data_IF_538023163025
#
_entry.id   IF_538023163025
#
_cell.length_a   1.000
_cell.length_b   1.000
_cell.length_c   1.000
_cell.angle_alpha   90.00
_cell.angle_beta   90.00
_cell.angle_gamma   90.00
#
_symmetry.space_group_name_H-M   'P 1'
#
loop_
_entity.id
_entity.type
_entity.pdbx_description
1 polymer ?
#
# COMPACT_ATOMS: atom_id res chain seq x y z
N UNK A 1 26.66 3.49 -37.70
CA UNK A 1 27.72 3.10 -37.28
C UNK A 1 27.04 2.36 -35.75
N UNK A 2 27.16 1.45 -35.65
CA UNK A 2 26.62 -0.10 -36.38
C UNK A 2 25.86 -0.81 -35.18
N UNK A 3 24.53 -1.53 -35.91
CA UNK A 3 23.89 -2.14 -35.26
C UNK A 3 24.11 -3.60 -35.14
N UNK A 4 25.64 -3.77 -34.15
CA UNK A 4 26.19 -5.27 -34.31
C UNK A 4 25.25 -5.79 -33.69
N UNK A 5 24.09 -6.45 -34.12
CA UNK A 5 22.91 -7.56 -33.76
C UNK A 5 23.52 -8.68 -33.76
N UNK A 6 23.95 -9.63 -32.97
CA UNK A 6 24.89 -10.67 -33.14
C UNK A 6 23.58 -11.66 -33.01
N UNK A 7 23.63 -12.69 -34.27
CA UNK A 7 22.51 -13.10 -34.29
C UNK A 7 22.27 -14.42 -33.35
N UNK A 8 23.57 -14.84 -32.99
CA UNK A 8 24.03 -16.20 -32.08
C UNK A 8 23.03 -15.95 -30.75
N UNK A 9 22.90 -14.91 -30.14
CA UNK A 9 22.58 -15.00 -28.72
C UNK A 9 20.84 -15.64 -28.15
N UNK A 10 19.92 -15.30 -29.81
CA UNK A 10 18.58 -14.89 -30.45
C UNK A 10 18.65 -16.29 -29.98
N UNK A 11 19.35 -17.04 -30.51
CA UNK A 11 18.80 -18.86 -30.66
C UNK A 11 19.21 -19.42 -29.40
N UNK A 12 20.19 -18.94 -28.60
CA UNK A 12 20.81 -19.88 -27.48
C UNK A 12 19.37 -19.14 -26.34
N UNK A 13 18.93 -17.99 -26.72
CA UNK A 13 18.06 -17.37 -25.85
C UNK A 13 16.32 -17.74 -25.48
N UNK A 14 16.52 -18.53 -27.06
CA UNK A 14 14.85 -19.33 -27.39
C UNK A 14 15.15 -20.52 -27.35
N UNK A 15 16.11 -21.18 -27.22
CA UNK A 15 16.02 -22.76 -26.73
C UNK A 15 16.53 -22.60 -25.01
N UNK A 16 16.87 -21.63 -24.05
CA UNK A 16 16.83 -21.84 -22.77
C UNK A 16 15.13 -21.85 -22.59
N UNK A 17 13.98 -21.04 -23.30
CA UNK A 17 12.96 -21.02 -23.29
C UNK A 17 12.02 -22.32 -23.38
N UNK A 18 12.96 -22.50 -24.24
CA UNK A 18 12.14 -23.87 -24.60
C UNK A 18 12.25 -25.14 -23.80
N UNK A 19 13.67 -25.10 -23.15
CA UNK A 19 14.28 -26.15 -22.37
C UNK A 19 14.02 -25.98 -20.74
N UNK A 20 13.56 -24.47 -20.40
CA UNK A 20 12.51 -24.08 -18.94
C UNK A 20 10.91 -24.83 -19.04
N UNK A 21 10.29 -24.55 -20.54
CA UNK A 21 8.63 -24.99 -20.99
C UNK A 21 8.44 -26.43 -20.78
N UNK A 22 9.80 -27.37 -21.45
CA UNK A 22 10.09 -28.51 -21.07
C UNK A 22 10.53 -29.04 -19.92
N UNK A 23 11.14 -28.31 -18.76
CA UNK A 23 11.61 -28.59 -17.61
C UNK A 23 10.03 -28.45 -16.71
N UNK A 24 9.27 -27.65 -16.64
CA UNK A 24 8.10 -27.22 -16.02
C UNK A 24 7.02 -28.30 -16.55
N UNK A 25 6.57 -28.64 -17.58
CA UNK A 25 6.16 -30.03 -18.29
C UNK A 25 6.36 -31.41 -17.36
N UNK A 26 7.59 -31.57 -17.13
CA UNK A 26 8.11 -32.76 -16.69
C UNK A 26 7.69 -32.74 -14.71
N UNK A 27 7.89 -31.22 -14.51
CA UNK A 27 7.56 -31.27 -13.24
C UNK A 27 6.41 -31.73 -12.52
N UNK A 28 5.19 -31.66 -13.51
CA UNK A 28 3.85 -31.68 -13.08
C UNK A 28 3.41 -33.07 -13.61
N UNK A 29 4.11 -33.79 -14.07
CA UNK A 29 4.00 -35.59 -14.21
C UNK A 29 4.23 -36.03 -13.36
N UNK A 30 5.72 -35.86 -12.97
CA UNK A 30 6.45 -36.71 -11.84
C UNK A 30 5.59 -36.58 -10.87
N UNK A 31 4.53 -36.12 -10.51
CA UNK A 31 4.01 -35.50 -8.75
C UNK A 31 2.85 -36.45 -9.28
N UNK A 32 2.73 -37.06 -9.69
CA UNK A 32 1.34 -38.58 -9.96
C UNK A 32 1.51 -39.28 -10.10
N UNK A 33 3.06 -40.27 -10.48
CA UNK A 33 3.40 -41.57 -10.74
C UNK A 33 4.36 -41.70 -9.39
N UNK A 34 3.73 -43.09 -8.34
CA UNK A 34 4.82 -43.36 -7.60
C UNK A 34 5.95 -44.29 -8.11
N UNK A 35 6.86 -44.14 -7.98
CA UNK A 35 8.55 -44.80 -7.88
C UNK A 35 8.86 -45.30 -9.16
N UNK A 36 9.52 -44.88 -10.20
CA UNK A 36 10.90 -45.42 -10.27
C UNK A 36 12.13 -44.28 -9.74
N UNK A 37 11.69 -43.73 -8.54
CA UNK A 37 12.74 -42.59 -8.20
C UNK A 37 14.25 -42.28 -8.69
N UNK A 38 15.09 -43.05 -8.21
CA UNK A 38 16.58 -43.13 -8.03
C UNK A 38 17.49 -42.55 -9.49
N UNK A 39 16.63 -43.37 -10.88
CA UNK A 39 17.24 -42.75 -11.82
C UNK A 39 16.45 -41.49 -12.36
N UNK A 40 15.47 -41.29 -12.28
CA UNK A 40 14.47 -40.20 -12.54
C UNK A 40 14.97 -38.71 -11.87
N UNK A 41 15.39 -38.98 -10.85
CA UNK A 41 16.06 -37.78 -10.06
C UNK A 41 17.55 -37.44 -10.15
N UNK A 42 17.96 -38.70 -10.26
CA UNK A 42 19.78 -38.32 -10.62
C UNK A 42 19.41 -37.64 -12.47
N UNK A 43 18.65 -38.21 -12.77
CA UNK A 43 18.78 -37.37 -14.35
C UNK A 43 18.46 -36.04 -14.42
N UNK A 44 17.36 -35.47 -13.41
CA UNK A 44 16.58 -34.48 -13.24
C UNK A 44 17.40 -33.53 -12.43
N UNK A 45 18.33 -33.81 -11.55
CA UNK A 45 19.40 -33.19 -10.86
C UNK A 45 20.87 -33.28 -11.77
N UNK A 46 21.11 -33.38 -12.63
CA UNK A 46 21.90 -33.75 -14.13
C UNK A 46 21.49 -32.38 -15.05
N UNK A 47 20.03 -32.51 -15.29
CA UNK A 47 19.74 -31.54 -16.27
C UNK A 47 19.68 -29.85 -15.32
N UNK A 48 18.93 -30.12 -14.38
CA UNK A 48 19.15 -29.27 -13.81
C UNK A 48 20.25 -28.48 -13.21
N UNK A 49 21.22 -29.13 -13.07
CA UNK A 49 23.37 -28.32 -13.16
C UNK A 49 23.31 -27.68 -14.67
N UNK A 50 22.94 -28.48 -15.39
CA UNK A 50 23.36 -28.10 -17.25
C UNK A 50 22.80 -26.44 -17.17
N UNK A 51 21.20 -26.69 -16.84
CA UNK A 51 20.15 -25.36 -16.97
C UNK A 51 21.26 -24.22 -16.11
N UNK A 52 21.33 -24.47 -14.83
CA UNK A 52 22.24 -23.85 -14.33
C UNK A 52 23.35 -22.95 -14.59
N UNK A 53 24.30 -23.93 -15.46
CA UNK A 53 25.61 -23.35 -15.48
C UNK A 53 25.86 -22.60 -16.93
N UNK A 54 24.05 -22.77 -17.79
CA UNK A 54 24.04 -22.10 -18.66
C UNK A 54 23.44 -21.10 -18.40
N UNK A 55 22.95 -20.52 -17.73
CA UNK A 55 22.40 -19.40 -17.46
C UNK A 55 24.07 -18.42 -16.84
N UNK A 56 24.78 -19.23 -16.24
CA UNK A 56 26.27 -18.44 -15.18
C UNK A 56 26.75 -18.09 -16.65
N UNK A 57 26.97 -19.23 -17.68
CA UNK A 57 27.67 -18.66 -18.52
C UNK A 57 27.19 -17.49 -19.27
N UNK A 58 25.77 -17.47 -19.75
CA UNK A 58 25.07 -16.28 -20.45
C UNK A 58 25.64 -14.97 -19.79
N UNK A 59 25.34 -15.19 -18.28
CA UNK A 59 25.85 -14.07 -17.23
C UNK A 59 26.99 -13.56 -17.20
N UNK A 60 27.99 -14.19 -17.71
CA UNK A 60 29.37 -14.29 -17.79
C UNK A 60 29.93 -13.55 -18.90
N UNK A 61 29.20 -14.08 -20.38
CA UNK A 61 29.45 -13.40 -21.65
C UNK A 61 28.56 -12.24 -21.68
N UNK A 62 27.58 -11.94 -21.06
CA UNK A 62 26.53 -10.53 -21.09
C UNK A 62 25.90 -10.55 -19.94
N UNK A 63 27.23 -9.32 -19.10
CA UNK A 63 26.49 -9.23 -17.83
C UNK A 63 25.66 -8.15 -17.80
N UNK A 64 25.17 -7.54 -19.02
CA UNK A 64 23.83 -6.45 -19.20
C UNK A 64 22.60 -6.83 -19.52
N UNK A 65 22.59 -8.18 -19.86
CA UNK A 65 20.82 -9.09 -19.94
C UNK A 65 20.13 -8.92 -18.92
N UNK A 66 19.23 -8.05 -18.70
CA UNK A 66 18.17 -8.45 -17.71
C UNK A 66 17.30 -9.30 -17.62
N UNK A 67 17.23 -9.77 -19.35
CA UNK A 67 15.85 -11.16 -19.45
C UNK A 67 16.63 -12.29 -18.37
N UNK A 68 17.55 -12.66 -19.47
CA UNK A 68 18.62 -13.76 -18.50
C UNK A 68 18.53 -14.11 -16.89
N UNK A 69 18.76 -12.36 -16.68
CA UNK A 69 18.39 -12.86 -14.62
C UNK A 69 17.15 -13.13 -14.29
N UNK A 70 16.27 -12.31 -15.39
CA UNK A 70 14.83 -12.15 -14.60
C UNK A 70 14.75 -14.26 -14.68
N UNK A 71 14.62 -14.86 -15.82
CA UNK A 71 14.46 -15.67 -16.32
C UNK A 71 15.32 -16.88 -15.43
N UNK A 72 16.27 -16.63 -15.03
CA UNK A 72 17.11 -17.56 -13.40
C UNK A 72 16.59 -17.20 -12.69
N UNK A 73 16.21 -16.14 -12.15
CA UNK A 73 15.13 -15.75 -10.83
C UNK A 73 13.76 -16.91 -11.23
N UNK A 74 13.46 -16.76 -11.52
CA UNK A 74 11.67 -17.43 -11.83
C UNK A 74 12.68 -19.03 -11.56
N UNK A 75 13.78 -19.58 -12.20
CA UNK A 75 14.19 -21.47 -12.57
C UNK A 75 14.12 -20.74 -10.86
N UNK A 76 14.93 -20.29 -10.16
CA UNK A 76 15.46 -20.34 -8.70
C UNK A 76 14.11 -20.13 -7.65
N UNK A 77 12.82 -19.96 -7.99
CA UNK A 77 12.00 -19.62 -7.83
C UNK A 77 11.12 -21.04 -7.68
N UNK A 78 11.37 -21.76 -8.57
CA UNK A 78 10.79 -22.92 -9.44
C UNK A 78 11.18 -24.24 -8.30
N UNK A 79 12.60 -23.32 -7.68
CA UNK A 79 13.11 -24.81 -7.15
C UNK A 79 12.64 -24.77 -5.72
N UNK A 80 12.17 -23.29 -5.07
CA UNK A 80 11.88 -23.00 -3.61
C UNK A 80 13.44 -22.19 -2.69
N UNK A 81 14.87 -21.78 -3.98
CA UNK A 81 15.49 -20.90 -3.84
C UNK A 81 15.09 -19.70 -3.35
N UNK A 82 14.35 -19.36 -3.03
CA UNK A 82 13.42 -17.95 -2.73
C UNK A 82 14.63 -16.83 -2.53
N UNK A 83 15.26 -17.12 -1.63
CA UNK A 83 16.64 -15.70 -1.18
C UNK A 83 17.49 -15.36 -2.54
N UNK A 84 17.83 -16.14 -3.46
CA UNK A 84 18.26 -16.53 -4.44
C UNK A 84 17.59 -15.70 -5.70
N UNK A 85 16.33 -16.23 -5.71
CA UNK A 85 15.12 -15.74 -6.75
C UNK A 85 15.38 -14.04 -6.58
N UNK A 86 14.88 -13.84 -5.38
CA UNK A 86 14.64 -12.37 -5.00
C UNK A 86 16.29 -11.93 -5.75
N UNK A 87 17.17 -12.00 -5.05
CA UNK A 87 18.40 -11.40 -6.18
C UNK A 87 18.56 -11.01 -7.09
N UNK A 88 18.29 -12.21 -8.29
CA UNK A 88 18.02 -12.42 -9.14
C UNK A 88 17.45 -11.21 -10.02
N UNK A 89 15.97 -11.52 -9.78
CA UNK A 89 15.20 -10.65 -9.90
C UNK A 89 15.35 -8.87 -9.89
N UNK A 90 16.13 -8.69 -8.52
CA UNK A 90 16.95 -7.27 -8.39
C UNK A 90 17.65 -7.02 -9.14
N UNK A 91 18.71 -7.94 -9.38
CA UNK A 91 19.85 -7.44 -10.42
C UNK A 91 18.65 -7.33 -11.99
N UNK A 92 17.70 -7.81 -12.52
CA UNK A 92 16.98 -8.14 -13.56
C UNK A 92 16.97 -6.46 -13.88
N UNK A 93 15.69 -5.83 -12.24
CA UNK A 93 15.43 -4.66 -12.45
C UNK A 93 16.41 -3.51 -12.78
N UNK A 94 17.69 -3.58 -12.08
CA UNK A 94 18.83 -2.65 -11.84
C UNK A 94 19.55 -2.79 -13.12
N UNK A 95 19.42 -4.04 -13.90
CA UNK A 95 19.95 -3.88 -15.39
C UNK A 95 19.17 -3.47 -15.80
N UNK A 96 17.68 -3.61 -16.04
CA UNK A 96 16.69 -3.20 -16.75
C UNK A 96 16.87 -1.22 -16.70
N UNK A 97 16.97 -0.67 -15.58
CA UNK A 97 17.09 0.41 -15.43
C UNK A 97 18.49 1.19 -16.77
N UNK A 98 19.69 0.30 -16.79
CA UNK A 98 20.73 0.93 -17.14
C UNK A 98 20.54 1.40 -18.62
N UNK A 99 21.53 2.44 -19.04
CA UNK A 99 21.71 2.77 -20.32
C UNK A 99 22.14 1.90 -21.57
N UNK A 100 22.94 1.12 -20.86
CA UNK A 100 23.96 -0.44 -21.70
C UNK A 100 23.06 -1.65 -21.68
N UNK A 101 22.19 -1.62 -21.30
CA UNK A 101 21.42 -3.01 -21.21
C UNK A 101 21.26 -3.86 -22.85
N UNK A 102 21.38 -4.83 -22.52
CA UNK A 102 21.22 -5.93 -23.96
C UNK A 102 20.08 -6.52 -24.27
N UNK A 103 19.27 -6.17 -23.20
CA UNK A 103 17.82 -7.41 -23.49
C UNK A 103 16.83 -6.92 -22.37
N UNK A 104 16.61 -5.77 -22.44
CA UNK A 104 15.86 -5.25 -21.45
C UNK A 104 14.17 -5.71 -20.71
N UNK A 105 13.67 -5.86 -19.46
CA UNK A 105 12.69 -6.74 -19.73
C UNK A 105 11.15 -5.65 -20.42
N UNK A 106 10.50 -6.68 -20.95
CA UNK A 106 9.40 -5.81 -21.38
C UNK A 106 8.35 -5.21 -19.78
N UNK A 107 7.25 -4.17 -20.05
CA UNK A 107 6.52 -3.54 -18.93
C UNK A 107 6.23 -4.85 -18.17
N UNK A 108 5.23 -5.99 -18.49
CA UNK A 108 4.59 -6.75 -18.04
C UNK A 108 5.69 -7.51 -17.15
N UNK A 109 6.74 -7.83 -17.63
CA UNK A 109 7.77 -8.68 -16.93
C UNK A 109 8.25 -7.28 -16.18
N UNK A 110 8.61 -6.58 -15.92
CA UNK A 110 9.01 -5.69 -14.82
C UNK A 110 7.82 -5.48 -14.06
N UNK A 111 6.79 -5.75 -13.98
CA UNK A 111 5.43 -5.88 -12.73
C UNK A 111 5.89 -7.16 -12.32
N UNK A 112 5.89 -8.35 -13.31
CA UNK A 112 6.02 -9.58 -12.62
C UNK A 112 7.30 -9.82 -11.57
N UNK A 113 8.58 -9.13 -12.22
CA UNK A 113 9.41 -9.08 -11.36
C UNK A 113 9.17 -8.77 -10.18
N UNK A 114 8.46 -7.47 -9.97
CA UNK A 114 8.48 -7.15 -8.48
C UNK A 114 7.20 -7.65 -7.48
N UNK A 115 6.09 -8.39 -8.28
CA UNK A 115 5.14 -9.42 -7.69
C UNK A 115 6.29 -10.74 -7.47
N UNK A 116 6.63 -11.23 -8.21
CA UNK A 116 7.92 -12.33 -7.77
C UNK A 116 8.88 -12.20 -6.88
N UNK A 117 9.11 -11.24 -6.35
CA UNK A 117 10.32 -10.67 -5.17
C UNK A 117 9.11 -10.86 -4.04
N UNK A 118 7.69 -9.87 -3.82
CA UNK A 118 7.13 -10.33 -3.02
C UNK A 118 6.88 -11.55 -2.51
N UNK A 119 6.01 -12.26 -3.66
CA UNK A 119 5.83 -14.06 -3.30
C UNK A 119 7.12 -14.42 -2.41
N UNK A 120 8.33 -14.87 -3.29
CA UNK A 120 9.81 -15.36 -2.73
C UNK A 120 9.70 -14.56 -1.19
N UNK A 121 9.97 -13.68 -0.60
CA UNK A 121 9.73 -12.80 0.58
C UNK A 121 8.87 -13.31 1.64
N UNK A 122 7.11 -13.52 0.77
CA UNK A 122 6.41 -13.92 1.73
C UNK A 122 6.33 -15.65 1.88
N UNK A 123 7.11 -16.55 1.10
CA UNK A 123 7.50 -17.68 1.17
C UNK A 123 8.82 -18.02 1.84
N UNK A 124 9.75 -17.28 2.02
CA UNK A 124 10.77 -17.15 3.16
C UNK A 124 10.13 -17.22 4.58
N UNK A 125 9.40 -15.97 4.72
CA UNK A 125 8.70 -15.42 5.72
C UNK A 125 7.81 -16.92 6.41
N UNK A 126 7.40 -17.51 5.85
CA UNK A 126 6.18 -18.64 6.13
C UNK A 126 7.11 -19.34 6.86
N UNK A 127 8.15 -19.88 6.10
CA UNK A 127 9.45 -20.88 6.47
C UNK A 127 9.92 -20.38 7.39
N UNK A 128 10.08 -19.27 7.94
CA UNK A 128 10.31 -18.49 9.38
C UNK A 128 8.98 -18.73 10.52
N UNK A 129 8.28 -18.64 10.18
CA UNK A 129 6.97 -19.06 11.12
C UNK A 129 6.95 -20.23 11.26
N UNK A 130 6.93 -20.84 10.12
CA UNK A 130 6.51 -22.67 10.95
C UNK A 130 7.73 -23.07 11.21
N UNK A 131 9.49 -22.62 11.24
CA UNK A 131 10.53 -23.25 12.29
C UNK A 131 10.03 -22.49 13.70
N UNK A 132 9.92 -21.21 13.64
CA UNK A 132 9.37 -20.19 14.91
C UNK A 132 8.67 -21.60 15.99
N UNK A 133 7.15 -21.64 15.13
CA UNK A 133 6.31 -22.43 16.22
C UNK A 133 6.61 -24.11 16.32
N UNK A 134 7.70 -24.49 15.23
CA UNK A 134 8.57 -25.33 15.65
C UNK A 134 9.74 -25.14 16.95
N UNK A 135 9.92 -24.01 17.29
CA UNK A 135 10.91 -24.05 18.26
C UNK A 135 10.39 -23.26 19.42
N UNK A 136 8.84 -23.00 19.55
CA UNK A 136 8.36 -22.80 21.03
C UNK A 136 8.74 -21.73 21.42
N UNK A 137 9.30 -20.70 20.93
CA UNK A 137 9.97 -19.47 21.22
C UNK A 137 9.62 -18.98 22.51
N UNK A 138 8.35 -18.88 22.69
CA UNK A 138 7.23 -18.61 23.87
C UNK A 138 8.13 -19.39 25.25
N UNK A 139 8.29 -20.49 25.01
CA UNK A 139 8.85 -21.51 26.32
C UNK A 139 10.51 -21.99 26.36
N UNK A 140 11.14 -21.28 25.33
CA UNK A 140 12.46 -21.46 24.85
C UNK A 140 12.77 -19.97 25.71
N UNK A 141 12.65 -18.62 25.98
CA UNK A 141 12.20 -17.55 26.10
C UNK A 141 11.89 -17.66 27.46
N UNK A 142 11.35 -18.17 28.03
CA UNK A 142 11.11 -18.38 29.79
C UNK A 142 12.02 -18.60 30.19
N UNK A 143 12.70 -20.49 29.55
CA UNK A 143 13.61 -20.87 30.25
C UNK A 143 15.14 -20.81 30.39
N UNK A 144 15.55 -20.14 28.83
CA UNK A 144 16.54 -19.47 28.82
C UNK A 144 17.08 -18.10 29.06
N UNK A 145 15.98 -17.26 29.43
CA UNK A 145 16.14 -15.77 29.29
C UNK A 145 16.46 -15.30 28.06
N UNK A 146 16.09 -15.79 27.40
CA UNK A 146 16.67 -15.48 25.54
C UNK A 146 16.14 -13.59 25.45
N UNK A 147 16.74 -12.92 25.55
CA UNK A 147 16.45 -11.32 24.65
C UNK A 147 15.94 -11.46 23.45
N UNK A 148 14.52 -11.26 23.25
CA UNK A 148 14.02 -11.11 22.18
C UNK A 148 14.41 -10.31 21.13
N UNK A 149 15.25 -10.24 20.41
CA UNK A 149 15.90 -9.74 19.38
C UNK A 149 14.60 -9.35 17.89
N UNK A 150 14.44 -8.24 17.90
CA UNK A 150 13.37 -7.96 16.81
C UNK A 150 11.85 -7.22 16.98
N UNK A 151 11.18 -6.53 15.61
CA UNK A 151 9.79 -6.40 15.32
C UNK A 151 9.11 -7.56 15.78
N UNK A 152 7.90 -7.58 16.61
CA UNK A 152 7.18 -8.18 16.68
C UNK A 152 6.28 -8.70 14.67
N UNK A 153 5.48 -10.07 14.88
CA UNK A 153 5.25 -9.30 13.42
C UNK A 153 3.82 -8.94 13.22
N UNK A 154 3.04 -8.55 14.36
CA UNK A 154 2.37 -7.35 13.90
C UNK A 154 2.60 -5.62 14.13
N UNK A 155 3.91 -5.89 14.53
CA UNK A 155 4.92 -3.84 13.97
C UNK A 155 5.10 -4.69 12.52
N UNK A 156 5.44 -5.54 11.85
CA UNK A 156 5.67 -5.63 10.50
C UNK A 156 4.70 -5.15 9.68
N UNK A 157 3.81 -6.03 9.94
CA UNK A 157 2.59 -6.08 9.08
C UNK A 157 2.01 -4.47 9.22
N UNK A 158 2.12 -3.81 10.49
CA UNK A 158 1.54 -2.39 10.66
C UNK A 158 2.54 -1.52 9.95
N UNK A 159 3.77 -2.03 9.88
CA UNK A 159 4.75 -0.95 9.01
C UNK A 159 4.42 -1.42 7.42
N UNK A 160 4.33 -2.38 6.61
CA UNK A 160 4.04 -2.71 5.69
C UNK A 160 2.57 -2.05 5.16
N UNK A 161 1.32 -2.01 6.11
CA UNK A 161 0.19 -1.54 5.80
C UNK A 161 0.68 0.20 5.55
N UNK A 162 1.26 0.69 6.56
CA UNK A 162 1.10 1.64 6.51
C UNK A 162 2.10 2.74 5.50
N UNK A 163 2.92 1.55 4.74
CA UNK A 163 4.31 2.15 3.76
C UNK A 163 3.77 2.33 2.50
N UNK A 164 2.18 1.83 2.62
CA UNK A 164 1.25 1.83 1.16
C UNK A 164 -0.13 3.10 1.53
N UNK A 165 -0.12 3.16 2.24
CA UNK A 165 -1.34 4.39 2.59
C UNK A 165 -1.11 5.64 2.27
N UNK A 166 -1.84 6.07 1.28
CA UNK A 166 -1.65 7.61 0.87
C UNK A 166 -3.10 7.90 1.61
N UNK A 167 -3.08 8.97 2.49
CA UNK A 167 -4.44 9.80 2.71
C UNK A 167 -4.36 10.80 1.82
N UNK A 168 -6.03 11.10 1.84
CA UNK A 168 -6.32 12.19 0.67
C UNK A 168 -6.47 13.60 2.00
N UNK A 169 -5.91 14.44 1.86
CA UNK A 169 -6.33 15.64 2.64
C UNK A 169 -6.60 16.95 2.05
N UNK A 170 -7.39 17.99 3.16
CA UNK A 170 -7.58 19.26 2.41
C UNK A 170 -6.90 19.89 3.23
N UNK A 171 -6.30 20.45 3.44
CA UNK A 171 -5.36 21.31 3.81
C UNK A 171 -6.01 22.79 3.85
N UNK A 172 -6.42 23.36 4.80
CA UNK A 172 -7.12 25.07 3.85
C UNK A 172 -8.34 25.16 3.17
N UNK A 173 -8.40 24.27 2.34
CA UNK A 173 -9.23 24.32 1.14
C UNK A 173 -8.61 23.24 -0.11
N UNK A 174 -7.40 23.10 0.55
CA UNK A 174 -6.39 22.61 -0.77
C UNK A 174 -6.08 20.75 -0.68
N UNK A 175 -6.67 20.48 -2.02
CA UNK A 175 -6.82 18.75 -1.57
C UNK A 175 -5.10 18.43 -1.77
N UNK A 176 -4.76 17.75 -1.03
CA UNK A 176 -3.30 17.16 -1.32
C UNK A 176 -3.41 15.48 -0.73
N UNK A 177 -2.07 14.81 -1.59
CA UNK A 177 -1.91 13.53 -0.69
C UNK A 177 -1.02 13.20 0.35
N UNK A 178 -1.15 12.80 1.61
CA UNK A 178 -0.56 13.03 2.69
C UNK A 178 0.51 11.20 2.54
N UNK A 179 1.31 11.64 3.12
CA UNK A 179 1.91 9.81 3.85
C UNK A 179 1.91 10.34 5.09
N UNK A 180 1.86 8.56 5.46
CA UNK A 180 1.80 8.30 6.83
C UNK A 180 2.68 9.17 8.09
N UNK A 181 3.57 9.44 7.26
CA UNK A 181 4.38 10.00 8.31
C UNK A 181 4.00 11.69 8.50
N UNK A 182 3.58 12.29 7.24
CA UNK A 182 2.65 13.62 7.70
C UNK A 182 1.54 13.80 8.34
N UNK A 183 0.74 12.47 7.69
CA UNK A 183 -0.54 12.32 9.02
C UNK A 183 -0.33 12.19 10.35
N UNK A 184 0.97 11.32 10.63
CA UNK A 184 1.09 11.30 12.62
C UNK A 184 2.03 12.95 12.98
N UNK A 185 2.02 13.36 12.08
CA UNK A 185 3.01 15.08 12.60
C UNK A 185 1.86 16.30 12.81
N UNK A 186 0.46 15.83 12.12
CA UNK A 186 -0.57 16.38 12.04
C UNK A 186 -0.99 15.80 13.61
N UNK A 187 -1.70 14.79 14.00
CA UNK A 187 -1.97 13.65 14.44
C UNK A 187 -1.29 14.21 16.07
N UNK A 188 0.25 14.16 16.11
CA UNK A 188 0.88 14.66 16.93
C UNK A 188 0.88 16.12 17.56
N UNK A 189 0.14 16.88 16.38
CA UNK A 189 -0.06 18.44 16.99
C UNK A 189 1.10 19.53 16.63
N UNK A 190 2.02 19.08 15.53
CA UNK A 190 3.50 19.17 15.00
C UNK A 190 2.99 20.77 14.30
N UNK A 191 1.86 20.90 14.07
CA UNK A 191 1.63 21.85 13.03
C UNK A 191 0.49 23.31 13.79
N UNK A 192 1.30 23.35 14.80
CA UNK A 192 0.53 24.72 15.55
C UNK A 192 -0.99 24.66 15.81
N UNK A 193 -1.66 25.29 16.21
CA UNK A 193 -3.37 25.65 16.24
C UNK A 193 -4.23 24.83 15.59
N UNK A 194 -3.39 24.28 14.34
CA UNK A 194 -4.49 23.46 13.17
C UNK A 194 -5.41 22.55 13.91
N UNK A 195 -6.78 22.93 13.37
CA UNK A 195 -7.66 21.73 13.48
C UNK A 195 -7.73 20.34 12.88
N UNK A 196 -7.59 19.43 13.49
CA UNK A 196 -7.32 17.93 12.52
C UNK A 196 -8.60 17.34 12.73
N UNK A 197 -9.18 16.97 11.50
CA UNK A 197 -10.45 16.19 11.71
C UNK A 197 -10.34 14.96 10.94
N UNK A 198 -10.10 13.46 11.30
CA UNK A 198 -9.30 12.65 10.86
C UNK A 198 -10.58 11.26 10.50
N UNK A 199 -11.19 11.19 9.39
CA UNK A 199 -11.57 9.93 9.43
C UNK A 199 -11.10 8.59 8.88
N UNK A 200 -9.62 8.27 9.50
CA UNK A 200 -8.40 7.86 9.45
C UNK A 200 -8.82 6.22 9.97
N UNK A 201 -8.86 6.79 11.45
CA UNK A 201 -8.71 5.69 11.86
C UNK A 201 -10.41 5.21 12.42
N UNK A 202 -11.15 3.87 13.01
CA UNK A 202 -11.90 3.49 13.32
C UNK A 202 -13.02 4.34 13.51
N UNK A 203 -12.65 5.51 14.87
CA UNK A 203 -13.91 6.48 15.48
C UNK A 203 -13.27 7.84 14.63
N UNK A 204 -14.21 8.63 14.40
CA UNK A 204 -13.57 9.94 13.30
C UNK A 204 -13.59 11.11 14.84
N UNK A 205 -12.52 11.43 14.81
CA UNK A 205 -12.15 12.41 16.05
C UNK A 205 -11.91 14.07 14.99
N UNK A 206 -11.57 15.00 16.09
CA UNK A 206 -11.39 16.32 15.96
C UNK A 206 -10.18 16.25 17.52
N UNK A 207 -9.38 17.32 16.57
CA UNK A 207 -7.90 17.49 17.46
C UNK A 207 -7.54 18.83 16.81
N UNK A 208 -6.81 19.80 18.14
CA UNK A 208 -6.66 21.35 17.78
C UNK A 208 -4.91 21.45 18.60
N UNK A 209 -4.74 21.48 17.13
CA UNK A 209 -2.89 21.29 17.99
C UNK A 209 -2.55 20.26 18.38
N UNK A 210 -1.95 20.51 19.71
CA UNK A 210 -1.16 19.89 21.17
C UNK A 210 -2.48 19.15 21.92
N UNK A 211 -3.59 19.71 22.09
CA UNK A 211 -4.65 18.91 22.64
C UNK A 211 -4.71 17.90 22.48
N UNK A 212 -5.82 17.13 23.69
CA UNK A 212 -6.03 15.53 23.29
C UNK A 212 -7.47 15.44 22.34
N UNK A 213 -7.05 14.45 21.82
CA UNK A 213 -8.03 14.67 20.73
C UNK A 213 -9.51 14.14 21.03
N UNK A 214 -10.79 14.46 20.29
CA UNK A 214 -12.00 14.22 20.88
C UNK A 214 -12.70 13.29 20.01
N UNK A 215 -13.22 12.79 20.17
CA UNK A 215 -14.16 11.62 19.27
C UNK A 215 -15.46 12.23 18.96
N UNK A 216 -15.96 12.16 17.92
CA UNK A 216 -16.99 12.02 17.20
C UNK A 216 -18.00 11.35 17.52
N UNK A 217 -18.93 11.55 17.77
CA UNK A 217 -19.94 10.15 18.21
C UNK A 217 -20.62 9.81 16.63
N UNK A 218 -20.29 8.58 16.83
CA UNK A 218 -21.31 7.91 15.32
C UNK A 218 -21.82 8.24 14.42
N UNK A 219 -23.26 9.17 15.33
CA UNK A 219 -24.16 8.92 14.78
C UNK A 219 -24.01 11.01 14.20
N UNK A 220 -23.12 11.29 14.56
CA UNK A 220 -22.89 12.92 13.88
C UNK A 220 -21.65 12.52 12.96
N UNK A 221 -20.85 11.50 12.95
CA UNK A 221 -19.35 11.36 11.79
C UNK A 221 -20.19 11.13 10.74
N UNK A 222 -21.04 10.85 10.44
CA UNK A 222 -21.69 10.59 8.91
C UNK A 222 -22.19 12.00 8.23
N UNK A 223 -22.89 12.27 9.25
CA UNK A 223 -23.27 13.86 8.90
C UNK A 223 -21.97 14.86 8.81
N UNK A 224 -21.41 14.97 9.69
CA UNK A 224 -19.69 15.88 9.70
C UNK A 224 -19.13 15.68 8.10
N UNK A 225 -18.67 13.71 8.12
CA UNK A 225 -18.15 13.77 6.73
C UNK A 225 -18.94 13.97 5.99
N UNK A 226 -20.40 14.37 5.31
CA UNK A 226 -21.15 14.76 4.26
C UNK A 226 -20.92 16.49 4.61
N UNK A 227 -21.08 16.81 5.43
CA UNK A 227 -21.48 18.28 5.46
C UNK A 227 -19.71 18.95 5.09
N UNK A 228 -18.46 18.35 5.14
CA UNK A 228 -17.19 18.37 5.13
C UNK A 228 -17.02 18.42 3.70
N UNK A 229 -17.38 17.04 3.15
CA UNK A 229 -17.11 16.72 1.82
C UNK A 229 -18.16 17.84 1.17
N UNK A 230 -19.39 17.86 1.27
CA UNK A 230 -19.77 19.56 0.46
C UNK A 230 -19.62 20.69 0.32
N UNK A 231 -18.95 21.08 1.59
CA UNK A 231 -18.47 22.52 1.63
C UNK A 231 -16.69 22.22 0.91
N UNK A 232 -16.28 21.26 1.30
CA UNK A 232 -15.00 20.98 0.34
C UNK A 232 -14.88 21.43 -1.42
N UNK A 233 -16.30 20.71 -1.54
CA UNK A 233 -16.54 20.71 -3.14
C UNK A 233 -17.36 22.25 -3.62
N UNK A 234 -18.23 22.73 -2.94
CA UNK A 234 -19.32 24.00 -3.12
C UNK A 234 -18.96 25.11 -2.31
N UNK A 235 -17.98 25.20 -1.28
CA UNK A 235 -17.66 26.21 -0.08
C UNK A 235 -18.95 26.25 1.11
N UNK A 236 -20.30 25.79 0.67
CA UNK A 236 -21.23 25.62 1.92
C UNK A 236 -22.07 24.77 1.77
N UNK A 237 -22.56 24.11 2.82
CA UNK A 237 -23.80 23.34 2.83
C UNK A 237 -24.95 23.74 3.12
N UNK A 238 -25.98 23.43 2.37
CA UNK A 238 -27.57 24.33 2.51
C UNK A 238 -28.30 23.31 3.26
N UNK A 239 -29.42 23.64 3.91
CA UNK A 239 -30.53 22.62 4.36
C UNK A 239 -31.07 21.60 3.44
N UNK A 240 -31.07 22.02 2.35
CA UNK A 240 -31.63 21.36 1.02
C UNK A 240 -31.03 20.39 0.78
N UNK A 241 -29.08 20.68 0.75
CA UNK A 241 -28.31 19.33 0.79
C UNK A 241 -28.69 18.09 1.70
N UNK A 242 -28.61 18.62 2.92
CA UNK A 242 -28.78 17.62 3.98
C UNK A 242 -30.17 17.08 3.84
N UNK A 243 -31.12 17.92 3.67
CA UNK A 243 -32.95 17.09 3.31
C UNK A 243 -32.99 16.16 2.01
N UNK A 244 -31.51 16.54 1.08
CA UNK A 244 -31.60 15.44 -0.47
C UNK A 244 -31.17 14.28 -0.08
N UNK A 245 -29.87 14.65 0.17
CA UNK A 245 -28.57 13.42 0.02
C UNK A 245 -28.32 12.65 1.37
N UNK A 246 -28.87 13.53 2.30
CA UNK A 246 -28.63 13.00 3.57
C UNK A 246 -30.07 12.32 4.26
N UNK A 247 -31.33 12.14 3.26
CA UNK A 247 -32.20 11.66 3.48
C UNK A 247 -32.95 11.88 4.96
N UNK A 248 -32.65 13.41 5.59
CA UNK A 248 -32.97 13.74 7.03
C UNK A 248 -34.47 14.65 7.42
N UNK A 249 -35.14 13.37 7.43
CA UNK A 249 -36.23 14.37 7.65
C UNK A 249 -36.38 15.23 9.02
N UNK A 250 -35.17 15.43 9.49
CA UNK A 250 -34.85 16.43 10.56
C UNK A 250 -34.76 17.64 10.73
N UNK A 251 -35.47 18.60 11.00
CA UNK A 251 -35.63 19.87 11.15
C UNK A 251 -34.28 20.85 11.07
N UNK A 252 -34.24 22.12 10.12
CA UNK A 252 -33.11 22.70 10.74
C UNK A 252 -32.72 23.39 11.80
N UNK A 253 -33.37 23.46 13.10
CA UNK A 253 -33.33 23.02 14.36
C UNK A 253 -32.26 22.17 15.02
N UNK A 254 -32.54 21.20 14.89
CA UNK A 254 -32.08 19.73 14.56
C UNK A 254 -30.44 19.75 14.42
N UNK A 255 -30.28 19.75 13.08
CA UNK A 255 -29.01 20.56 12.32
C UNK A 255 -28.10 21.26 13.16
N UNK A 256 -28.63 22.25 12.99
CA UNK A 256 -28.05 23.60 14.30
C UNK A 256 -27.77 22.83 15.64
N UNK A 257 -28.18 22.35 16.27
CA UNK A 257 -27.76 21.61 17.18
C UNK A 257 -26.32 19.94 16.99
N UNK A 258 -26.51 19.69 15.93
CA UNK A 258 -25.42 19.02 15.77
C UNK A 258 -24.44 19.68 15.47
N UNK A 259 -24.31 21.35 14.68
CA UNK A 259 -23.36 21.86 14.34
C UNK A 259 -22.71 22.23 15.48
N UNK A 260 -23.72 22.85 17.10
CA UNK A 260 -23.40 22.93 17.66
C UNK A 260 -22.32 22.14 18.77
N UNK A 261 -22.61 20.57 19.01
CA UNK A 261 -22.26 19.91 19.57
C UNK A 261 -20.69 19.30 18.48
N UNK A 262 -20.90 19.47 17.55
CA UNK A 262 -19.36 19.52 16.58
C UNK A 262 -18.51 20.52 16.83
N UNK A 263 -18.78 21.61 17.00
CA UNK A 263 -18.09 23.29 17.10
C UNK A 263 -17.58 22.89 18.87
N UNK A 264 -18.69 22.42 19.72
CA UNK A 264 -18.26 22.25 21.16
C UNK A 264 -17.00 21.13 21.40
N UNK A 265 -16.60 20.06 19.99
CA UNK A 265 -15.04 19.30 20.26
C UNK A 265 -14.13 20.05 19.56
N UNK A 266 -14.64 21.35 18.40
CA UNK A 266 -13.29 21.63 18.72
C UNK A 266 -12.90 22.95 19.85
N UNK A 267 -13.68 23.16 21.06
CA UNK A 267 -14.07 24.07 21.87
C UNK A 267 -12.27 24.05 22.25
N UNK A 268 -11.58 25.00 22.51
CA UNK A 268 -10.50 24.26 23.60
C UNK A 268 -10.54 26.13 23.99
N UNK A 269 -9.72 26.15 26.03
CA UNK A 269 -9.97 26.79 26.66
C UNK A 269 -8.72 28.00 25.69
N UNK A 270 -9.25 29.30 25.73
CA UNK A 270 -8.37 30.31 25.11
C UNK A 270 -8.44 30.15 23.22
N UNK A 271 -8.87 29.20 22.55
CA UNK A 271 -9.00 29.72 21.21
C UNK A 271 -10.33 29.97 20.81
N UNK A 272 -11.06 29.26 21.14
CA UNK A 272 -12.94 29.65 20.85
C UNK A 272 -12.64 29.17 19.56
N UNK A 273 -12.01 28.57 18.96
CA UNK A 273 -12.07 28.11 17.01
C UNK A 273 -13.42 27.38 16.98
N UNK A 274 -14.18 27.56 15.69
CA UNK A 274 -15.21 26.79 15.58
C UNK A 274 -14.88 26.15 14.41
N UNK A 275 -15.73 24.65 13.88
CA UNK A 275 -15.52 24.06 12.44
C UNK A 275 -16.16 24.87 11.88
N UNK A 276 -17.97 25.36 12.22
CA UNK A 276 -19.18 25.44 11.26
C UNK A 276 -18.93 26.76 11.88
N UNK A 277 -19.63 27.55 10.97
CA UNK A 277 -20.43 29.23 11.31
C UNK A 277 -21.88 29.19 10.36
N UNK A 278 -22.77 29.36 11.06
CA UNK A 278 -23.87 29.22 10.31
C UNK A 278 -24.54 30.92 10.14
N UNK A 279 -24.83 30.85 8.72
CA UNK A 279 -24.96 32.42 8.17
C UNK A 279 -26.14 32.41 8.64
N UNK A 280 -25.89 33.57 8.79
CA UNK A 280 -26.52 34.80 9.67
C UNK A 280 -27.41 35.47 8.54
N UNK A 281 -29.21 34.98 8.15
CA UNK A 281 -29.90 35.69 7.23
C UNK A 281 -29.95 36.91 8.03
N UNK A 282 -30.51 38.14 7.40
CA UNK A 282 -30.93 39.45 7.79
C UNK A 282 -32.49 39.30 7.43
N UNK A 283 -33.53 39.33 8.60
CA UNK A 283 -34.86 38.64 8.25
C UNK A 283 -35.54 39.55 6.86
N UNK A 284 -34.98 40.04 6.01
CA UNK A 284 -35.64 40.85 4.54
C UNK A 284 -34.80 39.71 3.87
N UNK A 285 -34.07 39.41 3.65
CA UNK A 285 -33.58 37.88 3.14
C UNK A 285 -33.14 36.79 3.31
N UNK A 286 -34.30 36.19 2.67
CA UNK A 286 -34.60 34.47 3.23
C UNK A 286 -33.24 34.06 2.28
N UNK A 287 -32.01 34.17 2.67
CA UNK A 287 -31.10 32.91 2.36
C UNK A 287 -30.86 31.79 2.59
N UNK A 288 -30.71 31.19 1.91
CA UNK A 288 -31.15 29.38 2.79
C UNK A 288 -30.17 28.91 3.51
N UNK A 289 -30.70 28.44 4.52
CA UNK A 289 -30.23 27.82 5.89
C UNK A 289 -28.77 27.24 5.77
N UNK A 290 -27.72 27.50 5.89
CA UNK A 290 -26.43 27.07 5.73
C UNK A 290 -25.81 27.13 6.78
N UNK A 291 -24.50 26.30 6.31
CA UNK A 291 -23.46 26.02 7.28
C UNK A 291 -21.90 26.40 6.34
N UNK A 292 -21.14 26.92 6.67
CA UNK A 292 -19.41 27.45 6.14
C UNK A 292 -18.67 26.89 7.08
N UNK A 293 -17.14 26.81 6.33
CA UNK A 293 -16.27 26.63 7.54
C UNK A 293 -15.99 27.89 8.00
N UNK A 294 -15.68 27.71 9.61
CA UNK A 294 -15.62 28.65 10.55
C UNK A 294 -14.16 29.31 10.45
N UNK A 295 -13.17 28.47 10.05
CA UNK A 295 -11.99 28.32 10.27
C UNK A 295 -11.18 28.30 8.57
N UNK A 296 -10.18 28.88 9.02
CA UNK A 296 -8.98 28.68 7.56
C UNK A 296 -7.72 27.92 7.84
N UNK A 297 -7.40 27.51 8.82
CA UNK A 297 -6.71 26.94 9.64
C UNK A 297 -7.30 24.89 9.85
N UNK A 298 -7.28 24.64 9.04
CA UNK A 298 -7.76 23.28 9.44
C UNK A 298 -7.10 22.40 8.16
N UNK A 299 -7.15 21.01 8.86
CA UNK A 299 -6.94 19.63 7.80
C UNK A 299 -8.07 18.38 8.22
N UNK A 300 -8.24 18.59 7.08
CA UNK A 300 -8.99 17.46 7.15
C UNK A 300 -8.68 15.79 6.32
N UNK A 301 -8.44 14.57 6.85
CA UNK A 301 -7.84 13.72 6.46
C UNK A 301 -8.92 12.67 6.10
N UNK A 302 -9.08 11.59 5.05
CA UNK A 302 -9.69 10.66 4.38
C UNK A 302 -8.79 9.33 3.89
N UNK A 303 -9.25 8.43 4.83
CA UNK A 303 -8.32 6.81 4.16
C UNK A 303 -8.22 6.68 3.00
N UNK A 304 -7.77 6.69 1.81
CA UNK A 304 -8.24 6.43 0.51
C UNK A 304 -8.85 4.92 0.54
N UNK A 305 -8.61 4.36 1.82
CA UNK A 305 -8.63 2.67 1.38
C UNK A 305 -10.66 2.52 0.68
N UNK A 306 -11.00 2.69 -0.30
CA UNK A 306 -11.98 2.02 -1.03
C UNK A 306 -11.93 2.64 -2.46
N UNK A 307 -10.75 3.32 -3.21
CA UNK A 307 -10.75 3.73 -4.48
C UNK A 307 -9.95 3.07 -5.46
N UNK A 308 -9.78 2.08 -6.04
CA UNK A 308 -9.60 1.28 -7.04
C UNK A 308 -10.31 1.01 -8.27
N UNK A 309 -11.17 1.60 -8.04
CA UNK A 309 -12.40 1.51 -9.41
C UNK A 309 -11.99 2.62 -10.14
N UNK A 310 -11.12 3.73 -10.30
CA UNK A 310 -11.37 4.99 -11.25
C UNK A 310 -10.01 5.34 -11.81
N UNK A 311 -8.65 4.24 -11.93
CA UNK A 311 -7.70 4.27 -12.23
C UNK A 311 -7.76 3.58 -13.70
N UNK A 312 -8.69 2.84 -14.07
CA UNK A 312 -8.73 1.91 -15.69
C UNK A 312 -9.57 2.63 -16.82
N UNK A 313 -10.10 4.20 -16.38
CA UNK A 313 -10.79 4.55 -17.44
C UNK A 313 -9.78 5.53 -18.51
N UNK A 314 -8.76 4.87 -19.13
CA UNK A 314 -8.55 5.83 -19.99
C UNK A 314 -7.48 5.20 -20.99
#
# INVERSE_FOLDING_TARGET
MDDHYIPYQKNEMEQLRREKAAYGRKMVRVRNQDTPELTGERYLQKKERELRRRFVRILNADKNNAEVRYRYGIFLMDRKKYSRAIQKFEEAIKINDKRNRTYPLEKAQLLKAHMLIGYCAGQLLKGSLEKAEELNIEEASFDYSLKVEGREIQEVMLMLENATEHYTAYINGKKQILSLEDYLHYKAGLHGDMILISFVEKDVFIKVGQHEKRNVPNDLSALLRFQLETILEKGMVTYDDIRFEYESDRSWATHRKYVSRINELAEVEDAGEKIFKVSEGTFQNRYPQSFELATSNYIVVFRQSQFYEDIFDY
#
